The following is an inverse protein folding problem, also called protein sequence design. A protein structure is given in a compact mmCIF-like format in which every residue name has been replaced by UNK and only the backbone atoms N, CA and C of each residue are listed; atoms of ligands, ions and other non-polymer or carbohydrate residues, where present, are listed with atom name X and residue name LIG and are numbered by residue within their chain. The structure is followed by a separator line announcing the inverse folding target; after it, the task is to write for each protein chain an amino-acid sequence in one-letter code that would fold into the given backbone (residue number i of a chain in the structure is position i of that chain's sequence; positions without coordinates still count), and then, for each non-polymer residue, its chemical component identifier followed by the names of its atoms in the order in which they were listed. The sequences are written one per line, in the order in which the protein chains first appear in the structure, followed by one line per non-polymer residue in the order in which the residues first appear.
data_IF_985940897612
#
_entry.id   IF_985940897612
#
_cell.length_a   1.000
_cell.length_b   1.000
_cell.length_c   1.000
_cell.angle_alpha   90.00
_cell.angle_beta   90.00
_cell.angle_gamma   90.00
#
_symmetry.space_group_name_H-M   'P 1'
#
loop_
_entity.id
_entity.type
_entity.pdbx_description
1 polymer ?
#
# COMPACT_ATOMS: atom_id res chain seq x y z
N UNK A 1 17.40 11.21 41.34
CA UNK A 1 17.05 11.76 40.55
C UNK A 1 17.21 12.23 39.24
N UNK A 2 17.62 11.55 38.32
CA UNK A 2 18.58 11.87 36.91
C UNK A 2 17.96 11.41 35.97
N UNK A 3 16.49 10.62 35.86
CA UNK A 3 16.23 9.68 34.81
C UNK A 3 14.90 10.35 34.47
N UNK A 4 14.23 11.49 34.63
CA UNK A 4 12.81 12.20 34.11
C UNK A 4 13.55 13.53 33.56
N UNK A 5 14.54 13.67 33.48
CA UNK A 5 15.22 14.99 31.97
C UNK A 5 15.44 14.22 30.17
N UNK A 6 15.17 12.76 30.69
CA UNK A 6 15.22 11.90 29.04
C UNK A 6 14.15 11.79 28.28
N UNK A 7 12.66 12.15 29.23
CA UNK A 7 11.82 11.74 28.43
C UNK A 7 10.74 12.97 27.91
N UNK A 8 11.43 14.36 27.62
CA UNK A 8 10.67 15.42 27.01
C UNK A 8 10.88 15.88 25.38
N UNK A 9 11.07 15.16 24.58
CA UNK A 9 11.32 15.19 23.52
C UNK A 9 10.41 14.17 22.52
N UNK A 10 9.54 13.70 23.35
CA UNK A 10 8.61 12.89 21.97
C UNK A 10 6.98 13.44 22.04
N UNK A 11 7.02 14.70 22.04
CA UNK A 11 5.62 15.16 22.26
C UNK A 11 5.03 15.37 21.40
N UNK A 12 5.66 15.36 20.24
CA UNK A 12 4.69 15.21 19.09
C UNK A 12 5.61 14.27 17.71
N UNK A 13 4.70 12.78 17.87
CA UNK A 13 5.10 12.23 16.82
C UNK A 13 4.48 12.57 15.27
N UNK A 14 5.49 12.06 13.97
CA UNK A 14 4.35 12.16 12.89
C UNK A 14 3.64 10.97 12.48
N UNK A 15 2.67 10.92 11.73
CA UNK A 15 2.21 9.69 10.81
C UNK A 15 2.82 9.21 10.14
N UNK A 16 3.67 7.76 9.99
CA UNK A 16 4.28 7.38 8.74
C UNK A 16 3.01 6.46 8.26
N UNK A 17 3.23 6.24 7.02
CA UNK A 17 2.29 5.16 6.42
C UNK A 17 3.72 4.19 5.77
N UNK A 18 3.54 2.58 6.01
CA UNK A 18 4.37 1.91 5.42
C UNK A 18 3.71 1.39 3.80
N UNK A 19 2.26 1.94 3.29
CA UNK A 19 1.84 1.47 2.24
C UNK A 19 2.20 2.94 1.28
N UNK A 20 2.11 2.58 -0.12
CA UNK A 20 2.03 3.06 -1.29
C UNK A 20 1.29 3.67 -1.53
N UNK A 21 1.30 5.00 -2.38
CA UNK A 21 0.29 5.78 -2.53
C UNK A 21 0.16 5.39 -3.79
N UNK A 22 -1.03 6.11 -4.27
CA UNK A 22 -1.41 5.47 -6.00
C UNK A 22 -0.31 5.96 -7.34
N UNK A 23 -0.17 7.17 -6.88
CA UNK A 23 1.21 7.41 -7.99
C UNK A 23 2.33 6.35 -7.75
N UNK A 24 2.51 6.68 -6.61
CA UNK A 24 3.57 4.91 -6.62
C UNK A 24 3.39 4.31 -7.26
N UNK A 25 2.41 3.64 -6.59
CA UNK A 25 1.80 1.70 -6.57
C UNK A 25 2.00 1.66 -8.30
N UNK A 26 0.97 2.89 -9.09
CA UNK A 26 1.26 3.15 -10.53
C UNK A 26 2.56 2.71 -11.42
N UNK A 27 3.64 3.96 -11.00
CA UNK A 27 4.56 4.16 -11.37
C UNK A 27 5.55 2.19 -11.12
N UNK A 28 5.20 2.31 -10.01
CA UNK A 28 6.31 0.46 -9.83
C UNK A 28 5.43 -0.29 -10.73
N UNK A 29 3.83 -0.50 -10.76
CA UNK A 29 3.65 -1.04 -11.69
C UNK A 29 4.29 -1.02 -13.16
N UNK A 30 4.43 -0.25 -13.61
CA UNK A 30 5.25 0.29 -15.14
C UNK A 30 6.49 0.03 -14.66
N UNK A 31 7.29 0.34 -13.97
CA UNK A 31 8.84 0.20 -14.09
C UNK A 31 9.02 -1.33 -13.93
N UNK A 32 8.46 -2.19 -13.39
CA UNK A 32 8.51 -3.92 -13.36
C UNK A 32 8.01 -4.44 -15.31
N UNK A 33 7.62 -3.56 -16.09
CA UNK A 33 7.16 -4.24 -17.62
C UNK A 33 6.17 -5.26 -16.89
N UNK A 34 5.68 -5.60 -15.88
CA UNK A 34 4.83 -6.94 -15.97
C UNK A 34 3.99 -6.69 -16.66
N UNK A 35 3.41 -8.00 -17.59
CA UNK A 35 2.28 -8.14 -18.43
C UNK A 35 0.94 -8.71 -17.51
N UNK A 36 1.22 -9.54 -16.54
CA UNK A 36 -0.03 -10.18 -15.78
C UNK A 36 0.31 -9.69 -14.24
N UNK A 37 -0.81 -8.85 -13.90
CA UNK A 37 -0.59 -8.00 -12.48
C UNK A 37 -1.80 -8.77 -11.60
N UNK A 38 -1.19 -9.37 -10.35
CA UNK A 38 -2.43 -9.96 -9.08
C UNK A 38 -2.22 -9.16 -8.26
N UNK A 39 -3.53 -8.90 -7.84
CA UNK A 39 -3.38 -7.27 -6.86
C UNK A 39 -4.49 -8.10 -5.53
N UNK A 40 -3.43 -8.08 -4.49
CA UNK A 40 -4.17 -8.73 -3.07
C UNK A 40 -4.10 -7.33 -2.35
N UNK A 41 -4.87 -7.83 -1.30
CA UNK A 41 -5.16 -6.40 -0.33
C UNK A 41 -5.80 -5.19 -0.81
N UNK A 42 -6.42 -4.05 0.50
CA UNK A 42 -6.94 -3.34 0.23
C UNK A 42 -7.96 -3.12 -1.22
N UNK A 43 -8.17 -2.26 -1.47
CA UNK A 43 -9.38 -2.07 -2.81
C UNK A 43 -8.66 -2.76 -4.18
N UNK A 44 -8.54 -3.89 -4.24
CA UNK A 44 -8.25 -4.82 -5.12
C UNK A 44 -8.80 -4.41 -6.42
N UNK A 45 -10.12 -4.67 -6.26
CA UNK A 45 -10.97 -4.28 -7.54
C UNK A 45 -11.13 -3.12 -8.16
N UNK A 46 -10.53 -2.10 -7.44
CA UNK A 46 -10.04 -0.61 -8.27
C UNK A 46 -9.37 -0.50 -8.93
N UNK A 47 -7.81 -1.16 -8.17
CA UNK A 47 -6.35 -1.50 -8.63
C UNK A 47 -6.57 -2.03 -10.46
N UNK A 48 -7.12 -3.37 -9.75
CA UNK A 48 -7.47 -4.09 -11.23
C UNK A 48 -7.41 -3.35 -12.08
N UNK A 49 -9.10 -3.12 -12.12
CA UNK A 49 -9.66 -2.03 -13.00
C UNK A 49 -9.03 -1.40 -13.87
N UNK A 50 -8.02 -0.21 -12.88
CA UNK A 50 -7.23 0.74 -13.27
C UNK A 50 -6.41 0.57 -14.11
N UNK A 51 -6.20 -1.05 -13.70
CA UNK A 51 -4.51 -1.52 -14.55
C UNK A 51 -5.28 -2.08 -16.05
N UNK A 52 -6.42 -2.30 -15.63
CA UNK A 52 -6.78 -2.90 -17.44
C UNK A 52 -7.16 -1.82 -18.31
N UNK A 53 -7.75 -0.75 -17.14
CA UNK A 53 -8.81 0.24 -18.31
C UNK A 53 -7.60 1.19 -18.81
N UNK A 54 -6.53 1.92 -18.11
CA UNK A 54 -5.81 2.98 -18.45
C UNK A 54 -3.91 2.24 -18.67
N UNK A 55 -3.88 0.99 -18.56
CA UNK A 55 -2.91 0.83 -18.94
C UNK A 55 -2.68 -0.93 -19.94
N UNK A 56 -3.75 -0.99 -20.33
CA UNK A 56 -3.90 -2.29 -20.91
C UNK A 56 -3.33 -3.07 -20.58
N UNK A 57 -3.42 -3.76 -19.14
CA UNK A 57 -2.39 -4.67 -18.70
C UNK A 57 -3.70 -5.93 -17.96
N UNK A 58 -3.11 -7.20 -18.20
CA UNK A 58 -4.35 -8.26 -17.56
C UNK A 58 -4.02 -8.52 -16.52
N UNK A 59 -5.33 -7.51 -14.96
CA UNK A 59 -4.60 -7.42 -13.49
C UNK A 59 -5.78 -7.99 -13.03
N UNK A 60 -5.64 -8.61 -11.91
CA UNK A 60 -7.13 -9.81 -11.20
C UNK A 60 -6.77 -9.61 -9.99
N UNK A 61 -7.98 -9.72 -8.83
CA UNK A 61 -7.95 -9.69 -7.92
C UNK A 61 -7.85 -11.32 -7.05
N UNK A 62 -6.32 -11.19 -6.20
CA UNK A 62 -6.04 -12.47 -5.96
C UNK A 62 -7.02 -12.89 -4.20
N UNK A 63 -7.88 -14.00 -4.90
CA UNK A 63 -8.35 -14.39 -3.55
C UNK A 63 -7.58 -14.99 -2.44
N UNK A 64 -6.99 -14.47 -1.57
CA UNK A 64 -6.34 -14.61 -0.48
C UNK A 64 -6.80 -15.24 0.64
N UNK A 65 -6.73 -16.47 1.49
CA UNK A 65 -7.44 -16.79 2.38
C UNK A 65 -6.96 -15.91 3.83
N UNK A 66 -6.41 -14.61 3.68
CA UNK A 66 -5.47 -13.33 4.85
C UNK A 66 -6.54 -12.14 4.06
N UNK A 67 -7.17 -12.15 5.27
CA UNK A 67 -8.08 -10.73 5.54
C UNK A 67 -7.10 -10.18 6.20
N UNK A 68 -6.10 -9.35 5.43
CA UNK A 68 -5.43 -8.13 6.18
C UNK A 68 -5.89 -7.38 7.03
N UNK A 69 -5.34 -6.75 8.29
CA UNK A 69 -5.68 -6.00 9.12
C UNK A 69 -6.33 -5.29 9.08
N UNK A 70 -8.11 -5.94 9.26
CA UNK A 70 -9.13 -4.75 9.09
C UNK A 70 -9.14 -3.53 9.79
N UNK A 71 -9.44 -2.71 9.61
CA UNK A 71 -9.31 -1.11 10.19
C UNK A 71 -10.15 -1.65 11.55
N UNK A 72 -9.38 -1.18 12.72
CA UNK A 72 -9.63 -1.91 14.01
C UNK A 72 -10.37 0.01 14.99
#
# INVERSE_FOLDING_TARGET
VRGARRRRGYERGFVLSDHADWPGLIQTVKDTGAQTVYVTHGQSDVVSRYLQESLNLEAMPLKTLYEGEGDI
#
